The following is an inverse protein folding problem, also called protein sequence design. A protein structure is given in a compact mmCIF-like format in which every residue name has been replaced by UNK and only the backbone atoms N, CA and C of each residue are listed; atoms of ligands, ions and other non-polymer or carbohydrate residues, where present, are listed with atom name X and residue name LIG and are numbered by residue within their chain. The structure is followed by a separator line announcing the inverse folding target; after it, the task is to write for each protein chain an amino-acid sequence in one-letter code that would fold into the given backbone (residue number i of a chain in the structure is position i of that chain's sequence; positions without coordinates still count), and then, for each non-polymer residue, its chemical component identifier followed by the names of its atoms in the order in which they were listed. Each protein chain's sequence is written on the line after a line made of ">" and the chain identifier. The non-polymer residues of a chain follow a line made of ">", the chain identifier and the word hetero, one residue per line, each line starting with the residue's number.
data_IF_959234960406
#
_entry.id   IF_959234960406
#
_cell.length_a   1.000
_cell.length_b   1.000
_cell.length_c   1.000
_cell.angle_alpha   90.00
_cell.angle_beta   90.00
_cell.angle_gamma   90.00
#
_symmetry.space_group_name_H-M   'P 1'
#
loop_
_entity.id
_entity.type
_entity.pdbx_description
1 polymer ?
#
# COMPACT_ATOMS: atom_id res chain seq x y z
N UNK A 1 -18.59 19.49 -34.60
CA UNK A 1 -19.12 19.96 -33.70
C UNK A 1 -20.04 18.77 -32.93
N UNK A 2 -20.42 17.94 -33.39
CA UNK A 2 -21.78 17.16 -33.01
C UNK A 2 -20.84 16.42 -32.04
N UNK A 3 -19.69 15.50 -31.79
CA UNK A 3 -19.28 14.92 -31.47
C UNK A 3 -18.63 15.31 -29.95
N UNK A 4 -17.91 17.05 -29.79
CA UNK A 4 -17.82 18.00 -28.64
C UNK A 4 -18.83 17.72 -27.69
N UNK A 5 -20.10 18.18 -28.10
CA UNK A 5 -21.30 18.54 -27.38
C UNK A 5 -21.61 17.45 -27.30
N UNK A 6 -21.66 16.20 -27.59
CA UNK A 6 -22.47 14.84 -27.05
C UNK A 6 -20.95 14.59 -26.14
N UNK A 7 -19.89 15.08 -25.84
CA UNK A 7 -19.05 14.37 -24.71
C UNK A 7 -19.31 15.51 -23.84
N UNK A 8 -19.16 16.65 -23.82
CA UNK A 8 -19.77 17.85 -23.11
C UNK A 8 -20.94 17.07 -22.09
N UNK A 9 -21.99 16.74 -22.90
CA UNK A 9 -23.16 16.80 -22.62
C UNK A 9 -23.03 14.84 -21.59
N UNK A 10 -22.36 14.28 -21.92
CA UNK A 10 -21.81 12.67 -21.56
C UNK A 10 -20.88 13.37 -19.80
N UNK A 11 -20.37 13.69 -19.56
CA UNK A 11 -19.66 14.56 -18.90
C UNK A 11 -20.12 15.74 -18.02
N UNK A 12 -21.42 15.91 -18.32
CA UNK A 12 -22.23 16.58 -17.14
C UNK A 12 -22.61 16.05 -15.76
N UNK A 13 -22.78 15.08 -16.04
CA UNK A 13 -23.03 14.16 -14.84
C UNK A 13 -21.93 13.52 -13.90
N UNK A 14 -21.15 13.82 -14.23
CA UNK A 14 -19.80 12.69 -13.76
C UNK A 14 -18.96 13.41 -12.29
N UNK A 15 -19.05 13.15 -11.13
CA UNK A 15 -18.65 13.72 -10.06
C UNK A 15 -17.03 13.42 -9.91
N UNK A 16 -16.05 14.02 -9.85
CA UNK A 16 -15.20 14.06 -9.28
C UNK A 16 -14.71 13.67 -8.30
N UNK A 17 -13.82 13.15 -8.00
CA UNK A 17 -14.03 12.14 -6.32
C UNK A 17 -11.89 12.50 -6.22
N UNK A 18 -11.50 13.60 -5.45
CA UNK A 18 -10.20 13.22 -4.73
C UNK A 18 -9.74 12.38 -4.21
N UNK A 19 -8.41 11.42 -4.11
CA UNK A 19 -8.21 10.20 -3.45
C UNK A 19 -7.00 10.78 -2.88
N UNK A 20 -6.20 10.78 -1.86
CA UNK A 20 -5.08 10.85 -1.38
C UNK A 20 -4.29 10.42 -0.69
N UNK A 21 -3.26 9.56 -1.59
CA UNK A 21 -2.78 8.42 -0.98
C UNK A 21 -1.08 8.24 -0.95
N UNK A 22 -0.45 6.97 -0.66
CA UNK A 22 0.90 6.50 -0.84
C UNK A 22 1.39 6.22 -2.63
N UNK A 23 2.22 6.49 -3.36
CA UNK A 23 2.48 5.99 -4.60
C UNK A 23 2.70 4.63 -4.17
N UNK A 24 2.56 3.62 -3.47
CA UNK A 24 2.76 2.15 -3.37
C UNK A 24 1.39 1.55 -3.01
N UNK A 25 0.77 2.55 -2.29
CA UNK A 25 -0.78 2.16 -2.33
C UNK A 25 -2.00 2.31 -3.76
N UNK A 26 -1.60 3.25 -4.27
CA UNK A 26 -1.97 3.44 -5.68
C UNK A 26 -1.91 2.55 -6.34
N UNK A 27 -0.30 2.30 -6.62
CA UNK A 27 0.16 1.54 -7.78
C UNK A 27 0.11 -0.08 -7.79
N UNK A 28 0.38 -0.86 -6.51
CA UNK A 28 0.00 -1.64 -6.01
C UNK A 28 -1.07 -2.74 -5.47
N UNK A 29 -1.86 -1.61 -4.96
CA UNK A 29 -3.19 -2.72 -4.41
C UNK A 29 -4.40 -1.86 -5.32
N UNK A 30 -4.39 -0.41 -5.55
CA UNK A 30 -5.71 0.18 -6.06
C UNK A 30 -6.01 0.18 -7.85
N UNK A 31 -4.59 0.77 -8.55
CA UNK A 31 -4.51 0.32 -9.83
C UNK A 31 -4.91 -0.61 -10.33
N UNK A 32 -4.53 -2.35 -9.91
CA UNK A 32 -5.08 -3.53 -10.19
C UNK A 32 -6.62 -3.48 -10.78
N UNK A 33 -7.61 -2.45 -9.40
CA UNK A 33 -8.87 -2.93 -9.48
C UNK A 33 -9.65 -1.61 -10.07
N UNK A 34 -8.82 -0.69 -10.63
CA UNK A 34 -9.75 0.51 -11.29
C UNK A 34 -10.97 0.06 -12.25
N UNK A 35 -10.80 -1.48 -13.21
CA UNK A 35 -11.61 -1.59 -13.63
C UNK A 35 -12.59 -2.08 -13.36
N UNK A 36 -12.94 -2.83 -11.93
CA UNK A 36 -14.05 -2.96 -11.53
C UNK A 36 -14.59 -1.94 -10.19
N UNK A 37 -13.93 -0.81 -10.24
CA UNK A 37 -14.00 0.48 -9.63
C UNK A 37 -14.82 1.31 -10.59
N UNK A 38 -14.43 1.28 -12.00
CA UNK A 38 -15.60 2.12 -12.76
C UNK A 38 -16.84 1.53 -13.56
N UNK A 39 -16.36 0.04 -13.08
CA UNK A 39 -17.77 -0.38 -13.48
C UNK A 39 -18.54 -0.54 -12.10
N UNK A 40 -18.30 -0.09 -10.69
CA UNK A 40 -18.96 0.04 -9.43
C UNK A 40 -19.44 1.47 -9.32
N UNK A 41 -18.57 2.44 -10.28
CA UNK A 41 -18.65 3.56 -9.90
C UNK A 41 -18.62 4.71 -11.68
N UNK A 42 -19.78 4.30 -12.60
CA UNK A 42 -19.46 4.63 -13.74
C UNK A 42 -19.67 6.05 -13.60
N UNK A 43 -20.11 6.48 -12.99
CA UNK A 43 -20.06 8.31 -13.15
C UNK A 43 -19.01 9.22 -12.09
N UNK A 44 -18.17 8.08 -11.93
CA UNK A 44 -16.95 8.73 -10.98
C UNK A 44 -16.07 8.65 -11.88
N UNK A 45 -15.25 10.12 -12.02
CA UNK A 45 -13.96 10.54 -12.28
C UNK A 45 -12.86 10.37 -10.94
N UNK A 46 -12.13 9.64 -10.56
CA UNK A 46 -11.42 9.50 -9.96
C UNK A 46 -9.73 10.69 -10.59
N UNK A 47 -9.16 11.44 -9.23
CA UNK A 47 -8.42 11.93 -9.47
C UNK A 47 -7.29 11.79 -8.29
N UNK A 48 -5.95 11.18 -8.27
CA UNK A 48 -5.14 10.87 -7.35
C UNK A 48 -4.09 11.98 -7.05
N UNK A 49 -4.28 11.90 -5.52
CA UNK A 49 -2.90 13.39 -5.26
C UNK A 49 -2.04 11.84 -4.31
N UNK A 50 -0.59 11.87 -4.60
CA UNK A 50 0.06 11.10 -4.59
C UNK A 50 0.91 11.53 -3.15
N UNK A 51 0.35 11.02 -2.00
CA UNK A 51 1.57 11.75 -0.73
C UNK A 51 2.91 10.90 -0.76
N UNK A 52 4.00 12.30 -0.48
CA UNK A 52 5.06 10.89 0.13
C UNK A 52 5.40 10.66 1.28
N UNK A 53 5.84 10.09 1.68
CA UNK A 53 6.42 9.83 3.37
C UNK A 53 5.32 9.91 4.49
N UNK A 54 5.06 10.07 5.51
CA UNK A 54 4.41 10.10 6.48
C UNK A 54 3.57 11.78 6.70
N UNK A 55 2.81 11.97 5.51
CA UNK A 55 1.75 12.85 5.58
C UNK A 55 0.39 13.01 6.54
N UNK A 56 0.09 13.50 7.39
CA UNK A 56 -0.92 13.50 8.52
C UNK A 56 -2.00 14.50 8.34
N UNK A 57 -1.48 15.20 7.35
CA UNK A 57 -2.25 16.68 7.31
C UNK A 57 -3.11 16.12 5.83
N UNK A 58 -4.56 16.76 4.95
CA UNK A 58 -4.86 16.44 3.79
C UNK A 58 -5.37 18.10 3.40
N UNK A 59 -5.26 18.16 2.06
CA UNK A 59 -5.64 19.79 1.50
C UNK A 59 -6.91 19.41 1.57
N UNK A 60 -7.64 20.68 1.53
CA UNK A 60 -9.24 20.66 1.48
C UNK A 60 -9.74 20.62 0.25
N UNK A 61 -9.37 19.71 -1.03
CA UNK A 61 -9.58 19.55 -1.93
C UNK A 61 -9.82 18.10 -2.21
N UNK A 62 -8.67 17.48 -1.44
CA UNK A 62 -9.27 15.46 -1.14
C UNK A 62 -10.54 15.48 -0.52
N UNK A 63 -11.37 14.40 -1.03
CA UNK A 63 -12.45 13.55 -0.37
C UNK A 63 -12.05 12.45 0.42
N UNK A 64 -11.39 11.98 0.13
CA UNK A 64 -10.90 10.33 0.48
C UNK A 64 -9.00 10.03 1.10
N UNK A 65 -8.81 10.09 2.12
CA UNK A 65 -7.19 9.72 2.26
C UNK A 65 -7.42 8.56 2.77
N UNK A 66 -5.85 7.98 2.85
CA UNK A 66 -5.45 6.44 3.30
C UNK A 66 -4.16 7.26 3.80
N UNK A 67 -4.19 6.86 5.69
CA UNK A 67 -3.21 7.51 6.50
C UNK A 67 -3.41 6.58 7.43
N UNK A 68 -2.21 6.34 8.92
CA UNK A 68 -2.31 6.08 9.62
C UNK A 68 -2.65 7.19 10.43
N UNK A 69 -3.75 7.08 11.15
CA UNK A 69 -4.16 7.94 12.06
C UNK A 69 -4.65 7.37 13.58
N UNK A 70 -4.50 8.53 14.72
CA UNK A 70 -5.16 8.69 16.12
C UNK A 70 -6.79 8.30 15.75
N UNK A 71 -7.66 7.10 16.50
CA UNK A 71 -8.89 7.11 16.43
C UNK A 71 -9.67 7.84 16.54
N UNK A 72 -9.56 9.65 17.15
CA UNK A 72 -10.79 10.49 17.79
C UNK A 72 -9.46 11.69 17.28
N UNK A 73 -9.55 11.63 15.76
CA UNK A 73 -9.52 12.88 15.28
C UNK A 73 -10.53 13.87 14.99
N UNK A 74 -11.16 14.96 15.20
CA UNK A 74 -12.39 15.21 15.50
C UNK A 74 -12.58 16.24 14.27
N UNK A 75 -11.65 16.25 13.78
CA UNK A 75 -11.35 16.85 11.62
C UNK A 75 -12.33 15.98 10.60
N UNK A 76 -12.03 14.61 11.19
CA UNK A 76 -12.43 13.58 10.23
C UNK A 76 -13.56 11.94 10.35
N UNK A 77 -14.25 11.70 9.86
CA UNK A 77 -15.24 10.30 10.07
C UNK A 77 -13.79 9.74 9.20
N UNK A 78 -13.86 8.37 10.29
CA UNK A 78 -12.53 7.46 10.44
C UNK A 78 -13.23 6.08 10.28
N UNK A 79 -12.85 4.86 9.02
CA UNK A 79 -12.76 3.83 8.96
C UNK A 79 -11.29 3.10 9.07
N UNK A 80 -11.62 1.90 9.48
CA UNK A 80 -10.44 1.07 9.76
C UNK A 80 -10.44 0.34 8.20
N UNK A 81 -9.56 0.33 8.16
CA UNK A 81 -9.15 -0.39 6.30
C UNK A 81 -8.60 -1.77 6.48
N UNK A 82 -7.09 -1.20 7.30
CA UNK A 82 -6.13 -2.65 7.62
C UNK A 82 -5.60 -2.50 8.12
N UNK A 83 -5.31 -3.96 8.94
CA UNK A 83 -4.00 -3.58 10.53
C UNK A 83 -3.19 -3.82 9.64
N UNK A 84 -2.01 -2.97 10.53
CA UNK A 84 -0.62 -2.51 9.50
C UNK A 84 0.54 -3.85 10.56
N UNK A 85 0.66 -4.83 9.33
CA UNK A 85 1.11 -6.27 9.68
C UNK A 85 2.26 -5.48 8.03
N UNK A 86 3.85 -5.90 8.96
CA UNK A 86 4.84 -5.96 8.20
C UNK A 86 5.53 -7.24 8.28
N UNK A 87 5.96 -7.47 7.07
CA UNK A 87 6.49 -8.94 6.93
C UNK A 87 7.88 -8.59 5.69
N UNK A 88 8.93 -9.36 5.74
CA UNK A 88 10.21 -9.54 4.95
C UNK A 88 9.01 -9.92 3.39
N UNK A 89 9.23 -9.74 2.16
CA UNK A 89 8.90 -10.28 0.70
C UNK A 89 9.87 -10.31 -0.35
N UNK A 90 9.41 -11.31 -1.39
CA UNK A 90 10.33 -11.01 -2.61
C UNK A 90 9.17 -11.86 -3.59
N UNK A 91 10.09 -11.87 -4.76
CA UNK A 91 9.11 -12.71 -5.47
C UNK A 91 9.37 -14.53 -5.42
N UNK A 92 8.46 -14.93 -5.53
CA UNK A 92 8.79 -16.76 -5.52
C UNK A 92 10.28 -17.28 -5.76
N UNK A 93 10.38 -16.72 -7.41
CA UNK A 93 11.52 -16.88 -7.99
C UNK A 93 13.09 -16.37 -7.38
N UNK A 94 13.13 -15.16 -6.54
CA UNK A 94 14.20 -14.74 -5.64
C UNK A 94 14.02 -15.27 -4.07
N UNK A 95 12.88 -15.88 -4.04
CA UNK A 95 12.81 -16.94 -2.61
C UNK A 95 13.34 -18.35 -2.76
N UNK A 96 13.24 -18.92 -4.19
CA UNK A 96 13.93 -19.79 -4.50
C UNK A 96 15.70 -20.10 -4.89
N UNK A 97 15.86 -19.13 -5.09
CA UNK A 97 17.45 -18.95 -5.59
C UNK A 97 18.14 -18.29 -4.22
N UNK A 98 17.77 -17.53 -3.66
CA UNK A 98 18.21 -16.82 -2.33
C UNK A 98 18.11 -17.38 -0.93
N UNK A 99 17.50 -18.17 -0.80
CA UNK A 99 16.60 -18.85 0.27
C UNK A 99 15.73 -17.49 1.26
N UNK A 100 14.93 -17.83 2.59
CA UNK A 100 14.40 -17.26 3.11
C UNK A 100 15.63 -16.33 4.07
N UNK A 101 14.72 -14.83 4.85
CA UNK A 101 15.70 -14.32 5.61
C UNK A 101 16.35 -14.95 6.81
N UNK A 102 15.79 -15.68 7.18
CA UNK A 102 15.38 -15.97 8.67
C UNK A 102 16.54 -17.13 8.87
N UNK A 103 17.52 -17.61 7.70
CA UNK A 103 18.60 -18.84 7.50
C UNK A 103 19.60 -17.65 7.75
N UNK A 104 20.18 -17.84 8.70
CA UNK A 104 21.62 -16.89 8.36
C UNK A 104 22.46 -17.27 7.33
N UNK A 105 22.41 -18.26 6.73
CA UNK A 105 23.41 -19.03 6.01
C UNK A 105 23.15 -18.49 4.93
N UNK A 106 21.86 -18.30 4.08
CA UNK A 106 21.18 -17.11 3.03
C UNK A 106 21.69 -15.70 3.05
N UNK A 107 21.62 -15.01 4.30
CA UNK A 107 21.97 -13.95 4.93
C UNK A 107 23.27 -12.87 3.86
N UNK A 108 24.41 -13.45 3.37
CA UNK A 108 25.43 -13.21 2.72
C UNK A 108 24.52 -12.60 1.33
N UNK A 109 23.70 -13.93 0.84
CA UNK A 109 23.33 -13.68 -0.54
C UNK A 109 22.53 -12.85 -0.65
N UNK A 110 21.48 -12.17 0.36
CA UNK A 110 20.49 -11.38 0.43
C UNK A 110 20.62 -10.05 -0.16
N UNK A 111 19.86 -9.42 -1.03
CA UNK A 111 20.11 -8.17 -1.18
C UNK A 111 18.57 -7.22 -0.74
N UNK A 112 19.04 -6.68 0.05
CA UNK A 112 17.23 -5.67 1.01
C UNK A 112 17.58 -4.64 0.16
N UNK A 113 15.91 -4.63 0.06
CA UNK A 113 15.18 -3.12 -0.82
C UNK A 113 14.97 -2.43 0.08
N UNK A 114 15.14 -0.54 0.24
CA UNK A 114 14.72 0.03 1.18
C UNK A 114 14.73 1.00 1.27
N UNK A 115 13.46 1.73 1.52
CA UNK A 115 13.94 3.35 1.47
C UNK A 115 15.15 3.81 2.28
N UNK A 116 15.16 5.49 2.01
CA UNK A 116 16.67 6.37 2.15
C UNK A 116 16.24 6.72 3.47
N UNK A 117 15.27 6.83 4.22
CA UNK A 117 14.68 7.97 5.12
C UNK A 117 14.07 6.86 6.29
N UNK A 118 14.21 5.45 5.65
CA UNK A 118 13.78 4.46 7.02
C UNK A 118 15.29 3.81 7.73
N UNK A 119 15.45 3.66 8.43
CA UNK A 119 16.83 3.09 9.41
C UNK A 119 15.98 1.60 9.38
N UNK A 120 18.25 0.83 9.06
CA UNK A 120 17.91 -0.14 9.16
C UNK A 120 17.55 -1.02 10.46
N UNK A 121 17.63 -0.06 10.99
CA UNK A 121 16.54 -0.33 12.13
C UNK A 121 14.79 -1.27 12.25
N UNK A 122 14.33 -1.18 11.05
CA UNK A 122 13.06 -1.57 10.99
C UNK A 122 13.15 -2.80 10.46
N UNK A 123 14.36 -3.36 10.10
CA UNK A 123 14.10 -5.14 9.66
C UNK A 123 14.89 -5.92 11.35
N UNK A 124 14.98 -5.35 12.65
CA UNK A 124 14.99 -5.63 13.89
C UNK A 124 14.29 -6.91 14.25
N UNK A 125 13.01 -6.78 14.06
CA UNK A 125 11.98 -7.75 14.33
C UNK A 125 11.98 -9.14 13.54
N UNK A 126 13.03 -8.84 12.21
CA UNK A 126 13.11 -10.35 11.02
C UNK A 126 14.72 -10.44 11.15
N UNK A 127 15.72 -9.60 11.50
CA UNK A 127 16.88 -10.11 11.46
C UNK A 127 17.86 -9.78 13.21
N UNK A 128 18.45 -10.75 13.13
CA UNK A 128 19.79 -10.47 15.09
C UNK A 128 19.74 -8.84 14.58
N UNK A 129 20.49 -8.29 15.57
CA UNK A 129 21.30 -7.14 16.04
C UNK A 129 22.79 -7.49 15.50
N UNK A 130 23.15 -8.09 15.71
CA UNK A 130 24.21 -8.40 14.85
C UNK A 130 24.50 -7.80 13.19
N UNK A 131 23.72 -8.70 12.65
CA UNK A 131 23.49 -8.75 11.44
C UNK A 131 23.19 -7.27 11.31
N UNK A 132 22.58 -6.44 11.57
CA UNK A 132 22.26 -4.88 11.60
C UNK A 132 23.67 -3.92 11.68
N UNK A 133 24.34 -4.17 12.58
CA UNK A 133 24.76 -3.38 13.58
C UNK A 133 26.66 -3.82 12.54
N UNK A 134 26.83 -4.78 12.08
CA UNK A 134 28.60 -5.00 11.23
C UNK A 134 27.94 -4.61 9.79
N UNK A 135 27.24 -4.42 9.46
CA UNK A 135 26.71 -3.78 7.84
C UNK A 135 27.11 -4.75 7.03
N UNK A 136 27.31 -5.72 7.55
CA UNK A 136 28.68 -6.80 6.52
C UNK A 136 27.61 -8.17 5.83
N UNK A 137 26.32 -7.83 6.18
CA UNK A 137 25.71 -9.10 5.24
C UNK A 137 24.85 -8.44 4.75
N UNK A 138 25.25 -8.93 3.20
CA UNK A 138 24.19 -8.95 2.40
C UNK A 138 24.44 -7.39 1.37
N UNK A 139 23.42 -6.99 0.59
CA UNK A 139 23.57 -5.86 -0.34
C UNK A 139 22.37 -5.03 -0.31
N UNK A 140 22.41 -3.58 0.23
CA UNK A 140 21.87 -2.88 0.98
C UNK A 140 21.42 -1.56 0.06
N UNK A 141 20.60 -1.56 -1.43
CA UNK A 141 19.91 -1.06 -2.42
C UNK A 141 18.48 0.17 -1.17
N UNK A 142 19.47 1.77 -1.28
CA UNK A 142 18.51 2.26 -1.08
C UNK A 142 17.33 3.16 -2.30
N UNK A 143 15.95 3.40 -1.68
CA UNK A 143 15.38 4.26 -2.53
C UNK A 143 14.69 5.40 -2.11
N UNK A 144 14.01 6.19 -2.78
CA UNK A 144 13.37 6.94 -2.23
C UNK A 144 11.83 6.74 -2.85
N UNK A 145 11.26 5.89 -3.13
CA UNK A 145 9.97 5.41 -3.34
C UNK A 145 9.73 4.44 -2.90
N UNK A 146 9.02 3.90 -1.87
CA UNK A 146 8.71 2.24 -1.71
C UNK A 146 7.91 1.36 -3.20
N UNK A 147 7.34 2.25 -3.83
CA UNK A 147 6.39 1.84 -4.68
C UNK A 147 7.63 0.94 -5.77
N UNK A 148 8.94 1.94 -5.93
CA UNK A 148 10.05 1.16 -6.75
C UNK A 148 10.74 0.20 -5.74
N UNK A 149 10.72 -0.09 -4.73
CA UNK A 149 10.87 -1.33 -3.74
C UNK A 149 9.89 -2.16 -4.38
N UNK A 150 9.18 -2.37 -4.32
CA UNK A 150 7.88 -3.52 -4.19
C UNK A 150 7.91 -3.79 -5.89
N UNK A 151 8.20 -3.10 -6.56
CA UNK A 151 8.27 -2.97 -8.13
C UNK A 151 9.50 -3.97 -8.68
N UNK A 152 10.80 -3.79 -7.54
CA UNK A 152 12.57 -3.95 -7.70
C UNK A 152 12.09 -6.01 -6.88
N UNK A 153 11.15 -5.95 -5.85
CA UNK A 153 11.24 -7.25 -4.95
C UNK A 153 10.26 -8.36 -6.14
N UNK A 154 9.35 -7.67 -6.27
CA UNK A 154 7.99 -8.42 -7.71
C UNK A 154 9.02 -8.57 -8.48
N UNK A 155 9.76 -8.17 -9.32
CA UNK A 155 10.61 -8.79 -10.33
C UNK A 155 12.14 -9.55 -9.43
N UNK A 156 12.55 -9.40 -8.85
CA UNK A 156 13.22 -10.46 -8.06
C UNK A 156 14.59 -10.05 -8.00
N UNK A 157 14.43 -8.92 -7.73
CA UNK A 157 15.73 -7.99 -7.41
C UNK A 157 16.14 -8.02 -5.82
N UNK A 158 15.55 -8.46 -4.77
CA UNK A 158 15.64 -8.28 -3.70
C UNK A 158 14.57 -8.75 -2.83
N UNK A 159 14.62 -8.33 -1.66
CA UNK A 159 13.51 -8.66 -0.24
C UNK A 159 13.93 -7.54 0.27
N UNK A 160 11.93 -7.03 0.34
CA UNK A 160 11.73 -5.82 0.80
C UNK A 160 10.50 -6.30 1.69
N UNK A 161 10.96 -4.99 3.09
CA UNK A 161 9.60 -5.24 4.17
C UNK A 161 7.89 -4.64 2.95
N UNK A 162 7.23 -6.03 3.51
CA UNK A 162 5.99 -4.79 2.79
C UNK A 162 4.81 -4.53 4.19
N UNK A 163 3.91 -4.01 3.81
CA UNK A 163 2.76 -3.59 4.40
C UNK A 163 1.61 -4.01 3.95
N UNK A 164 0.92 -5.00 4.59
CA UNK A 164 -0.35 -5.79 4.08
C UNK A 164 -0.93 -5.22 3.58
N UNK A 165 -1.58 -3.62 3.93
CA UNK A 165 -2.10 -3.11 3.26
C UNK A 165 -2.08 -2.60 1.42
N UNK A 166 -1.16 -2.69 1.26
CA UNK A 166 -0.04 -3.03 -0.13
C UNK A 166 0.29 -3.71 -0.93
N UNK A 167 0.38 -4.71 -0.45
CA UNK A 167 0.86 -6.09 -0.73
C UNK A 167 -0.21 -7.31 -0.99
N UNK A 168 -1.43 -6.94 -0.12
CA UNK A 168 -2.41 -8.10 -0.46
C UNK A 168 -2.77 -8.46 -1.77
N UNK A 169 -3.31 -8.14 -2.48
CA UNK A 169 -2.79 -8.17 -3.91
C UNK A 169 -1.91 -8.80 -5.05
N UNK A 170 -0.64 -8.52 -4.68
CA UNK A 170 0.41 -9.14 -4.91
C UNK A 170 0.75 -10.73 -4.20
N UNK A 171 0.53 -11.04 -2.81
CA UNK A 171 0.31 -12.19 -2.46
C UNK A 171 -0.45 -13.22 -2.79
N UNK A 172 -1.79 -12.51 -2.74
CA UNK A 172 -2.77 -13.44 -3.17
C UNK A 172 -2.35 -13.64 -4.84
N UNK A 173 -1.66 -12.69 -5.88
CA UNK A 173 -1.73 -13.26 -6.97
C UNK A 173 -0.13 -14.18 -6.91
N UNK A 174 0.74 -14.04 -6.41
CA UNK A 174 1.20 -14.90 -5.98
C UNK A 174 3.02 -14.24 -6.71
N UNK A 175 2.60 -12.70 -6.80
CA UNK A 175 3.76 -12.11 -7.32
C UNK A 175 4.81 -11.99 -6.25
N UNK A 176 3.78 -11.76 -5.16
CA UNK A 176 5.65 -11.72 -3.67
C UNK A 176 4.69 -13.06 -3.12
N UNK A 177 5.73 -13.33 -2.16
CA UNK A 177 5.65 -14.34 -1.52
C UNK A 177 6.39 -13.70 0.21
N UNK A 178 6.00 -14.54 1.29
CA UNK A 178 6.59 -14.27 2.32
C UNK A 178 8.26 -14.51 1.88
N UNK A 179 9.41 -14.19 2.39
CA UNK A 179 10.70 -14.56 2.63
C UNK A 179 11.46 -14.68 4.22
N UNK A 180 10.12 -14.19 5.07
CA UNK A 180 10.20 -14.82 6.63
C UNK A 180 9.62 -15.48 7.02
N UNK A 181 9.10 -16.39 7.77
CA UNK A 181 8.07 -16.66 9.06
C UNK A 181 7.70 -15.98 9.81
N UNK A 182 8.41 -14.91 10.14
CA UNK A 182 8.20 -13.84 11.27
C UNK A 182 7.47 -12.19 10.25
N UNK A 183 6.55 -12.22 10.87
CA UNK A 183 5.51 -10.94 10.69
C UNK A 183 5.21 -10.37 12.01
N UNK A 184 5.69 -8.87 11.80
CA UNK A 184 5.14 -7.76 12.48
C UNK A 184 3.75 -7.29 12.90
N UNK A 185 2.84 -7.68 13.69
CA UNK A 185 1.69 -6.83 14.26
C UNK A 185 1.85 -5.43 14.87
N UNK A 186 1.98 -4.31 14.35
CA UNK A 186 2.42 -3.21 15.41
C UNK A 186 0.86 -2.76 16.37
N UNK A 187 -0.29 -3.36 16.28
CA UNK A 187 -1.20 -2.81 16.65
C UNK A 187 -2.18 -1.79 16.03
N UNK A 188 -1.14 -1.29 15.28
CA UNK A 188 -2.08 0.10 14.66
C UNK A 188 -2.97 -0.37 13.36
N UNK A 189 -3.81 0.81 13.01
CA UNK A 189 -4.39 0.33 11.72
C UNK A 189 -4.09 1.85 10.56
N UNK A 190 -4.47 1.16 9.25
CA UNK A 190 -4.94 2.19 8.46
C UNK A 190 -5.68 2.34 7.73
N UNK A 191 -6.16 3.40 7.66
CA UNK A 191 -7.44 3.70 7.53
C UNK A 191 -7.83 4.83 6.45
N UNK A 192 -8.97 4.87 6.17
CA UNK A 192 -9.70 5.86 5.02
C UNK A 192 -10.21 6.58 6.19
N UNK A 193 -9.91 8.25 5.61
CA UNK A 193 -10.47 9.35 6.23
C UNK A 193 -10.88 10.00 5.69
N UNK A 194 -12.03 10.80 5.73
CA UNK A 194 -12.78 11.62 4.87
C UNK A 194 -13.01 12.89 5.81
N UNK A 195 -12.81 14.36 5.51
CA UNK A 195 -12.90 15.64 5.80
C UNK A 195 -14.59 15.47 6.30
N UNK A 196 -15.18 15.94 7.58
CA UNK A 196 -16.22 15.59 8.13
C UNK A 196 -17.26 16.51 7.38
N UNK A 197 -16.76 17.21 6.49
CA UNK A 197 -17.94 18.34 6.09
C UNK A 197 -18.00 17.82 4.71
N UNK A 198 -17.57 16.53 4.72
CA UNK A 198 -17.74 15.84 2.88
C UNK A 198 -18.15 14.40 3.76
N UNK A 199 -18.28 13.94 4.30
CA UNK A 199 -18.85 12.43 4.98
C UNK A 199 -19.99 12.21 4.71
N UNK A 200 -21.08 13.61 4.53
CA UNK A 200 -22.55 13.05 4.23
C UNK A 200 -22.87 12.44 2.88
N UNK A 201 -21.84 12.68 2.06
CA UNK A 201 -22.25 12.55 0.44
C UNK A 201 -22.10 10.89 0.21
N UNK A 202 -22.82 10.28 -0.04
CA UNK A 202 -23.43 8.89 -0.40
C UNK A 202 -22.49 8.36 -1.44
N UNK A 203 -21.77 8.79 -2.06
CA UNK A 203 -21.15 8.53 -3.55
C UNK A 203 -19.88 8.48 -2.63
N UNK A 204 -19.34 8.95 -1.78
CA UNK A 204 -18.04 8.97 -0.93
C UNK A 204 -18.01 8.02 0.08
N UNK A 205 -19.22 7.21 1.19
CA UNK A 205 -19.18 6.62 1.69
C UNK A 205 -19.64 5.41 1.05
N UNK A 206 -20.33 4.93 -0.39
CA UNK A 206 -20.04 4.11 -0.94
C UNK A 206 -18.49 3.49 -1.58
N UNK A 207 -17.83 4.44 -1.83
CA UNK A 207 -16.37 4.26 -2.15
C UNK A 207 -15.46 3.75 -0.86
N UNK A 208 -16.05 4.55 0.13
CA UNK A 208 -15.18 4.15 0.84
C UNK A 208 -15.44 2.38 1.51
N UNK A 209 -17.04 2.03 1.89
CA UNK A 209 -17.56 0.45 1.28
C UNK A 209 -16.84 -0.16 0.72
N UNK A 210 -16.83 0.24 -0.52
CA UNK A 210 -16.49 -0.83 -1.91
C UNK A 210 -14.64 -1.20 -1.14
N UNK A 211 -13.79 -0.09 -0.88
CA UNK A 211 -12.82 0.21 -0.73
C UNK A 211 -12.01 -1.10 0.40
N UNK A 212 -13.21 -0.68 1.67
CA UNK A 212 -13.12 -1.65 2.81
C UNK A 212 -13.57 -3.09 2.25
N UNK A 213 -14.84 -3.51 1.86
CA UNK A 213 -15.04 -4.95 1.38
C UNK A 213 -13.96 -5.42 0.41
N UNK A 214 -13.05 -4.56 -0.60
CA UNK A 214 -12.43 -5.33 -1.46
C UNK A 214 -10.86 -5.60 -0.66
N UNK A 215 -10.67 -4.93 0.04
CA UNK A 215 -9.33 -5.16 1.36
C UNK A 215 -9.60 -6.46 2.24
N UNK A 216 -11.09 -6.13 2.62
CA UNK A 216 -11.22 -7.64 3.57
C UNK A 216 -11.59 -8.76 2.54
N UNK A 217 -11.88 -8.73 1.25
CA UNK A 217 -11.57 -9.71 0.57
C UNK A 217 -10.59 -10.31 0.29
N UNK A 218 -9.15 -9.53 0.39
CA UNK A 218 -7.82 -10.11 -0.03
C UNK A 218 -7.26 -10.19 1.22
N UNK A 219 -7.94 -9.98 2.49
CA UNK A 219 -7.26 -10.51 3.81
C UNK A 219 -7.43 -11.82 4.20
N UNK A 220 -8.86 -12.03 3.57
CA UNK A 220 -9.61 -13.41 3.53
C UNK A 220 -8.82 -14.49 3.18
N UNK A 221 -8.32 -14.41 1.88
CA UNK A 221 -7.12 -14.70 0.99
C UNK A 221 -5.68 -15.24 2.02
N UNK A 222 -5.40 -14.44 2.42
CA UNK A 222 -3.72 -14.24 3.37
C UNK A 222 -4.06 -15.35 4.42
N UNK A 223 -3.31 -16.55 4.46
CA UNK A 223 -3.43 -16.81 6.17
C UNK A 223 -1.82 -16.12 6.98
N UNK A 224 -2.50 -15.15 7.79
CA UNK A 224 -2.27 -14.24 8.46
C UNK A 224 -2.18 -14.72 9.86
#
# INVERSE_FOLDING_TARGET
>A
MGNVIKRIKENAGKRSVTMSMSSSFATHWLIPRLGDFNEAFPNVDLRFELASGMMREITNDVDIATRIVDDNDPRYAIWDFAPEIIMPVCSPQYLARSGPVDDIASLSQQVFLHLIDHKREQWSPFLSETVLNTGEVGTWNQFSDYAVILQAATQGKGVALGWISVIASALNDKMLVAASSKQLKTGRMHRLIVPKNKANSTVILDICNWLQLKMAEDLAKISL
#
